data_IF_915542726366
#
_entry.id   IF_915542726366
#
_cell.length_a   1.000
_cell.length_b   1.000
_cell.length_c   1.000
_cell.angle_alpha   90.00
_cell.angle_beta   90.00
_cell.angle_gamma   90.00
#
_symmetry.space_group_name_H-M   'P 1'
#
loop_
_entity.id
_entity.type
_entity.pdbx_description
1 polymer ?
#
# COMPACT_ATOMS: atom_id res chain seq x y z
N UNK A 1 13.60 -0.32 -11.14
CA UNK A 1 12.01 -0.98 -10.28
C UNK A 1 11.17 -1.77 -11.22
N UNK A 2 11.14 -3.51 -10.88
CA UNK A 2 10.41 -4.03 -11.35
C UNK A 2 9.50 -4.77 -10.73
N UNK A 3 7.99 -4.72 -11.50
CA UNK A 3 6.85 -5.23 -10.98
C UNK A 3 7.25 -6.35 -10.67
N UNK A 4 6.35 -7.44 -9.52
CA UNK A 4 6.55 -8.72 -9.69
C UNK A 4 5.30 -9.01 -10.67
N UNK A 5 5.73 -9.83 -11.57
CA UNK A 5 4.56 -10.40 -12.85
C UNK A 5 4.02 -11.86 -11.77
N UNK A 6 2.52 -11.31 -12.32
CA UNK A 6 1.92 -12.44 -11.95
C UNK A 6 1.08 -12.25 -11.02
N UNK A 7 1.70 -11.09 -9.69
CA UNK A 7 0.95 -11.09 -8.75
C UNK A 7 0.61 -10.00 -8.79
N UNK A 8 -1.12 -9.95 -8.58
CA UNK A 8 -2.14 -8.74 -7.84
C UNK A 8 -2.41 -9.51 -6.13
N UNK A 9 -3.10 -8.35 -5.57
CA UNK A 9 -3.08 -8.75 -4.42
C UNK A 9 -4.69 -7.96 -4.30
N UNK A 10 -5.54 -8.14 -3.49
CA UNK A 10 -6.45 -7.71 -2.70
C UNK A 10 -6.56 -7.88 -1.43
N UNK A 11 -6.78 -6.71 -0.67
CA UNK A 11 -6.77 -6.54 0.90
C UNK A 11 -7.83 -6.17 1.17
N UNK A 12 -8.90 -6.81 2.08
CA UNK A 12 -9.92 -5.99 2.56
C UNK A 12 -9.47 -5.01 3.33
N UNK A 13 -10.82 -3.56 3.55
CA UNK A 13 -10.65 -2.41 4.31
C UNK A 13 -10.55 -2.91 5.49
N UNK A 14 -9.85 -2.07 6.27
CA UNK A 14 -9.72 -2.45 8.03
C UNK A 14 -11.31 -1.93 8.63
N UNK A 15 -12.08 -0.91 7.70
CA UNK A 15 -13.43 -0.35 8.06
C UNK A 15 -14.00 -0.40 6.55
N UNK A 16 -15.49 -0.64 7.01
CA UNK A 16 -16.48 -0.44 5.87
C UNK A 16 -16.27 -2.05 5.16
N UNK A 17 -17.11 -1.44 4.09
CA UNK A 17 -16.99 -2.57 2.80
C UNK A 17 -15.83 -2.23 1.53
N UNK A 18 -15.50 -3.39 0.81
CA UNK A 18 -14.57 -3.23 -0.29
C UNK A 18 -13.34 -3.39 -0.11
N UNK A 19 -12.32 -3.58 -0.80
CA UNK A 19 -10.81 -3.95 -0.65
C UNK A 19 -10.14 -3.03 -1.91
N UNK A 20 -9.21 -3.14 -1.25
CA UNK A 20 -7.87 -2.28 -2.31
C UNK A 20 -7.02 -3.23 -3.02
N UNK A 21 -6.96 -3.31 -4.17
CA UNK A 21 -6.18 -3.65 -5.20
C UNK A 21 -4.41 -3.15 -5.07
N UNK A 22 -3.59 -4.24 -5.15
CA UNK A 22 -2.14 -3.92 -5.11
C UNK A 22 -1.39 -4.56 -5.96
N UNK A 23 -0.44 -3.92 -6.26
CA UNK A 23 1.00 -5.02 -6.99
C UNK A 23 1.57 -4.63 -6.07
N UNK A 24 3.23 -5.94 -6.42
CA UNK A 24 4.42 -5.56 -5.43
C UNK A 24 5.24 -5.51 -6.55
N UNK A 25 6.23 -4.58 -5.96
CA UNK A 25 7.50 -4.30 -7.21
C UNK A 25 8.98 -4.61 -6.04
N UNK A 26 9.61 -4.85 -6.54
CA UNK A 26 11.27 -4.55 -5.84
C UNK A 26 12.33 -4.24 -6.96
N UNK A 27 13.04 -3.54 -6.27
CA UNK A 27 14.41 -3.02 -6.62
C UNK A 27 15.34 -3.81 -6.86
N UNK A 28 16.82 -3.70 -7.65
CA UNK A 28 18.01 -4.26 -7.98
C UNK A 28 18.53 -5.38 -6.69
N UNK A 29 18.25 -4.35 -5.38
CA UNK A 29 18.74 -5.19 -3.88
C UNK A 29 17.76 -5.77 -3.42
N UNK A 30 16.68 -6.07 -3.96
CA UNK A 30 15.25 -7.26 -3.05
C UNK A 30 14.52 -6.03 -2.30
N UNK A 31 14.71 -4.67 -2.16
CA UNK A 31 13.70 -3.93 -1.22
C UNK A 31 12.44 -4.19 -2.38
N UNK A 32 11.47 -4.64 -1.16
CA UNK A 32 9.96 -4.61 -1.45
C UNK A 32 9.06 -3.40 -1.32
N UNK A 33 8.14 -3.24 -2.48
CA UNK A 33 7.11 -2.08 -2.83
C UNK A 33 5.97 -2.49 -2.60
N UNK A 34 5.22 -1.86 -2.26
CA UNK A 34 3.85 -1.80 -2.46
C UNK A 34 3.09 -0.52 -3.90
N UNK A 35 2.51 -0.87 -4.63
CA UNK A 35 1.47 0.03 -5.40
C UNK A 35 0.34 -0.20 -5.19
N UNK A 36 -0.47 0.79 -4.92
CA UNK A 36 -1.97 0.69 -4.64
C UNK A 36 -2.73 1.01 -5.60
N UNK A 37 -3.47 0.57 -6.63
CA UNK A 37 -4.24 1.15 -7.97
C UNK A 37 -6.05 1.10 -8.17
N UNK A 38 -6.36 0.24 -7.41
CA UNK A 38 -7.92 -0.02 -6.94
C UNK A 38 -8.35 0.27 -5.49
N UNK A 39 -9.80 0.92 -5.35
CA UNK A 39 -10.32 0.65 -4.04
C UNK A 39 -12.01 0.83 -4.89
N UNK A 40 -12.31 -0.42 -4.23
CA UNK A 40 -13.40 -1.31 -4.81
C UNK A 40 -14.70 -0.68 -4.61
N UNK A 41 -15.04 1.04 -4.80
CA UNK A 41 -16.45 1.50 -3.69
C UNK A 41 -16.67 2.11 -4.94
N UNK A 42 -18.07 1.78 -5.51
CA UNK A 42 -18.52 2.70 -6.58
C UNK A 42 -18.27 4.38 -6.27
N UNK A 43 -17.36 5.12 -6.39
CA UNK A 43 -17.24 6.68 -6.31
C UNK A 43 -17.20 7.03 -7.50
N UNK A 44 -17.66 7.96 -7.90
CA UNK A 44 -17.82 8.72 -8.89
C UNK A 44 -16.26 9.39 -9.44
N UNK A 45 -15.25 9.23 -8.71
CA UNK A 45 -13.91 9.36 -8.77
C UNK A 45 -12.97 8.42 -7.86
N UNK A 46 -12.24 7.26 -8.54
CA UNK A 46 -11.90 6.36 -8.43
C UNK A 46 -10.17 7.17 -8.26
N UNK A 47 -9.77 7.02 -6.61
CA UNK A 47 -8.59 7.83 -6.35
C UNK A 47 -7.37 7.08 -6.75
N UNK A 48 -6.72 7.72 -7.64
CA UNK A 48 -5.25 7.41 -8.29
C UNK A 48 -4.52 7.27 -7.26
N UNK A 49 -4.08 6.32 -6.78
CA UNK A 49 -2.92 5.53 -5.55
C UNK A 49 -1.83 5.24 -6.59
N UNK A 50 -2.16 5.09 -7.81
CA UNK A 50 -1.24 3.92 -8.92
C UNK A 50 0.24 4.86 -9.26
N UNK A 51 -0.01 5.93 -8.85
CA UNK A 51 1.39 6.49 -8.68
C UNK A 51 1.97 6.79 -7.94
N UNK A 52 2.02 5.75 -6.83
CA UNK A 52 3.22 5.29 -6.07
C UNK A 52 3.49 3.98 -5.73
N UNK A 53 4.84 3.82 -5.65
CA UNK A 53 5.42 3.05 -4.46
C UNK A 53 5.53 3.55 -3.00
N UNK A 54 5.34 2.62 -2.07
CA UNK A 54 5.51 2.28 -0.63
C UNK A 54 6.55 0.99 -0.47
N UNK A 55 7.51 1.89 0.01
CA UNK A 55 8.85 0.58 0.73
C UNK A 55 8.25 -0.10 1.98
N UNK A 56 7.81 -1.35 1.74
CA UNK A 56 7.57 -2.16 2.98
C UNK A 56 8.06 -2.01 4.48
N UNK A 57 9.46 -1.93 4.17
CA UNK A 57 10.56 -1.86 5.22
C UNK A 57 10.43 -0.49 6.08
N UNK A 58 9.72 0.71 5.53
CA UNK A 58 9.57 1.31 6.57
C UNK A 58 8.32 1.44 7.23
N UNK A 59 7.63 0.35 7.14
CA UNK A 59 6.15 0.58 7.54
C UNK A 59 5.75 -0.93 8.17
N UNK A 60 6.85 -1.30 8.19
CA UNK A 60 5.86 -3.31 8.61
C UNK A 60 5.86 -3.43 10.18
N UNK A 61 6.84 -2.93 10.78
CA UNK A 61 6.76 -2.88 12.24
C UNK A 61 5.50 -1.80 13.07
N UNK A 62 5.13 -1.08 12.43
CA UNK A 62 3.94 -0.07 12.66
C UNK A 62 2.43 -0.90 12.39
N UNK A 63 2.32 -1.71 11.17
CA UNK A 63 0.89 -2.18 10.81
C UNK A 63 -0.12 -2.85 11.65
N UNK A 64 0.57 -3.52 12.77
CA UNK A 64 0.17 -4.41 13.85
C UNK A 64 -0.50 -3.59 14.81
N UNK A 65 0.30 -1.88 15.22
CA UNK A 65 0.41 -1.12 16.21
C UNK A 65 -1.43 -0.02 15.82
N UNK A 66 -2.12 -0.22 16.99
CA UNK A 66 -3.08 0.80 16.96
C UNK A 66 -3.17 1.94 16.38
N UNK A 67 -1.93 2.80 16.30
CA UNK A 67 -1.51 4.31 15.81
C UNK A 67 -1.78 4.22 14.41
N UNK A 68 -2.16 4.97 13.58
CA UNK A 68 -1.92 5.66 12.22
C UNK A 68 -1.03 5.40 11.87
N UNK A 69 -0.30 4.77 10.56
CA UNK A 69 0.61 5.13 9.80
C UNK A 69 0.76 6.57 9.23
N UNK A 70 1.89 7.15 8.97
CA UNK A 70 1.71 8.59 8.45
C UNK A 70 2.93 8.28 7.46
N UNK A 71 2.21 8.10 6.55
CA UNK A 71 2.44 8.69 4.71
C UNK A 71 2.11 9.79 4.38
N UNK A 72 3.41 10.07 4.10
CA UNK A 72 3.58 11.89 3.69
C UNK A 72 3.96 11.31 2.50
N UNK A 73 4.86 10.62 1.65
CA UNK A 73 5.63 11.00 0.62
C UNK A 73 5.32 9.32 0.16
N UNK A 74 5.70 9.13 -1.36
CA UNK A 74 5.73 7.87 -1.65
C UNK A 74 6.69 7.76 -3.24
N UNK A 75 7.39 7.27 -3.43
CA UNK A 75 8.38 6.89 -4.74
C UNK A 75 7.32 7.00 -6.38
N UNK A 76 7.61 7.73 -6.99
CA UNK A 76 6.68 7.80 -8.02
C UNK A 76 7.40 6.67 -9.10
N UNK A 77 6.27 5.84 -9.61
CA UNK A 77 6.56 5.08 -10.54
C UNK A 77 7.20 5.50 -11.43
N UNK A 78 6.90 6.19 -12.51
CA UNK A 78 7.85 6.68 -13.51
C UNK A 78 9.19 7.07 -13.35
N UNK A 79 9.86 7.77 -12.35
CA UNK A 79 11.37 7.95 -12.24
C UNK A 79 11.81 7.41 -10.77
N UNK A 80 11.01 7.21 -9.87
CA UNK A 80 11.36 6.77 -8.76
C UNK A 80 11.53 7.94 -8.00
N UNK A 81 11.50 8.97 -7.99
CA UNK A 81 11.56 10.41 -7.32
C UNK A 81 10.61 10.58 -6.29
N UNK A 82 10.92 11.48 -4.97
CA UNK A 82 10.31 11.17 -4.03
C UNK A 82 8.91 11.91 -4.22
N UNK A 83 7.49 12.17 -4.40
CA UNK A 83 6.68 12.83 -4.55
C UNK A 83 5.46 12.89 -2.71
N UNK A 84 5.13 14.31 -2.59
CA UNK A 84 4.06 13.84 -1.55
C UNK A 84 2.65 13.30 -1.93
N UNK A 85 2.47 12.73 -0.83
CA UNK A 85 1.15 12.64 -0.75
C UNK A 85 -0.30 12.82 -0.63
N UNK A 86 -0.59 13.19 -1.07
CA UNK A 86 -2.34 14.07 -0.68
C UNK A 86 -3.24 13.63 -0.88
N UNK A 87 -3.44 12.14 -0.43
CA UNK A 87 -4.95 11.48 -0.49
C UNK A 87 -4.28 11.51 1.37
N UNK A 88 -5.20 11.80 2.11
CA UNK A 88 -5.77 11.48 3.38
C UNK A 88 -6.26 9.72 4.17
N UNK A 89 -6.41 9.25 2.35
CA UNK A 89 -6.44 7.31 3.29
C UNK A 89 -5.56 6.22 2.91
N UNK A 90 -4.60 7.32 2.31
CA UNK A 90 -3.40 6.20 2.10
C UNK A 90 -2.97 5.37 2.84
N UNK A 91 -2.74 6.00 4.53
CA UNK A 91 -2.23 6.22 5.68
C UNK A 91 -3.37 4.41 5.81
N UNK A 92 -4.24 4.59 5.79
CA UNK A 92 -4.90 3.49 6.40
C UNK A 92 -4.97 1.72 5.65
N UNK A 93 -5.27 2.68 3.97
CA UNK A 93 -5.21 1.56 2.88
C UNK A 93 -3.52 0.86 2.93
N UNK A 94 -2.57 1.34 2.51
CA UNK A 94 -1.20 1.01 2.96
C UNK A 94 -0.71 -0.30 4.44
N UNK A 95 -1.95 0.50 5.46
CA UNK A 95 -1.88 -0.33 6.41
C UNK A 95 -2.53 -2.13 6.46
N UNK A 96 -3.70 -1.83 5.95
CA UNK A 96 -4.64 -2.90 5.31
C UNK A 96 -3.81 -3.63 4.46
N UNK A 97 -3.36 -3.05 3.46
CA UNK A 97 -2.40 -4.01 2.43
C UNK A 97 -1.30 -4.94 3.38
N UNK A 98 -0.33 -4.18 4.20
CA UNK A 98 0.13 -4.58 5.17
C UNK A 98 0.21 -5.64 5.89
N UNK A 99 -0.97 -5.51 6.45
CA UNK A 99 -1.45 -6.74 7.26
C UNK A 99 -2.26 -7.64 6.51
N UNK A 100 -2.79 -7.71 5.30
CA UNK A 100 -3.24 -8.31 4.26
C UNK A 100 -1.94 -9.64 3.96
N UNK A 101 -0.61 -8.82 3.54
CA UNK A 101 0.52 -9.46 3.28
C UNK A 101 1.08 -10.04 4.16
N UNK A 102 1.33 -9.54 5.64
CA UNK A 102 1.75 -9.79 6.91
C UNK A 102 1.02 -9.97 8.05
N UNK A 103 -0.02 -10.95 7.83
CA UNK A 103 -0.83 -11.18 9.02
C UNK A 103 -0.14 -10.53 10.65
N UNK A 104 -0.77 -9.87 11.28
CA UNK A 104 -0.13 -10.34 12.81
C UNK A 104 -0.64 -11.74 13.47
N UNK A 105 0.30 -11.94 14.46
CA UNK A 105 0.36 -13.35 15.13
C UNK A 105 -0.81 -12.82 15.77
N UNK A 106 -1.89 -13.72 15.70
CA UNK A 106 -2.94 -14.02 16.49
C UNK A 106 -1.99 -14.17 18.09
N UNK A 107 -2.36 -13.04 19.27
CA UNK A 107 -1.97 -12.71 20.57
C UNK A 107 -2.43 -14.51 20.44
N UNK A 108 -1.49 -15.36 21.20
CA UNK A 108 -1.89 -16.71 21.56
C UNK A 108 -2.21 -17.22 23.00
#
# INVERSE_FOLDING_TARGET
MNKVEQFEGKAPKMQGEGAIHYFLWTDDKGALYVQMFENDVDTKSPGTLNQYLFPIAQYIDKRCKDSQLKVTEGLLVDNGDLGKVENNNTSAFLKAVLRHLFPCSKEA
#
